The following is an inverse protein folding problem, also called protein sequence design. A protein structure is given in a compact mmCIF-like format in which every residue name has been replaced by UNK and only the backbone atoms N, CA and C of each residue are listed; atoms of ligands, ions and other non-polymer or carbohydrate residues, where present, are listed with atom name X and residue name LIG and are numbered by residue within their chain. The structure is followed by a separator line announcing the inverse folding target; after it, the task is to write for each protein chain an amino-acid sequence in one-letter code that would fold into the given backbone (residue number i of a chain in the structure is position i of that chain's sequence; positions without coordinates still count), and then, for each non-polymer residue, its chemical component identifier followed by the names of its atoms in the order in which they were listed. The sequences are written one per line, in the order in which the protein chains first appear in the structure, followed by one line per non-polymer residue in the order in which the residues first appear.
data_IF_758313600260
#
_entry.id   IF_758313600260
#
_cell.length_a   1.000
_cell.length_b   1.000
_cell.length_c   1.000
_cell.angle_alpha   90.00
_cell.angle_beta   90.00
_cell.angle_gamma   90.00
#
_symmetry.space_group_name_H-M   'P 1'
#
loop_
_entity.id
_entity.type
_entity.pdbx_description
1 polymer ?
#
# COMPACT_ATOMS: atom_id res chain seq x y z
N UNK A 1 33.41 -17.35 -6.55
CA UNK A 1 34.10 -17.27 -7.27
C UNK A 1 34.15 -16.81 -8.55
N UNK A 2 34.96 -16.57 -9.39
CA UNK A 2 34.95 -15.64 -10.69
C UNK A 2 33.62 -16.24 -11.57
N UNK A 3 32.69 -15.58 -12.24
CA UNK A 3 31.51 -16.20 -12.34
C UNK A 3 32.06 -16.27 -13.74
N UNK A 4 32.26 -17.85 -14.40
CA UNK A 4 32.85 -17.87 -15.36
C UNK A 4 32.21 -17.47 -16.74
N UNK A 5 30.68 -17.08 -16.62
CA UNK A 5 30.43 -15.95 -17.87
C UNK A 5 31.09 -14.91 -18.06
N UNK A 6 31.40 -14.36 -16.97
CA UNK A 6 32.15 -12.91 -17.31
C UNK A 6 33.56 -12.60 -18.05
N UNK A 7 34.11 -14.17 -18.31
CA UNK A 7 35.06 -14.58 -19.25
C UNK A 7 35.49 -13.04 -20.52
N UNK A 8 34.69 -13.04 -20.97
CA UNK A 8 34.70 -12.57 -22.15
C UNK A 8 33.68 -11.02 -22.61
N UNK A 9 33.19 -11.04 -20.60
CA UNK A 9 32.25 -9.78 -21.29
C UNK A 9 33.06 -8.71 -20.18
N UNK A 10 33.55 -7.69 -20.95
CA UNK A 10 34.15 -6.87 -20.24
C UNK A 10 33.77 -4.98 -19.67
N UNK A 11 32.94 -4.98 -20.39
CA UNK A 11 31.92 -4.01 -20.14
C UNK A 11 30.63 -4.04 -20.03
N UNK A 12 29.59 -3.38 -19.80
CA UNK A 12 28.30 -3.49 -20.52
C UNK A 12 27.43 -2.74 -21.42
N UNK A 13 28.31 -2.77 -22.32
CA UNK A 13 28.29 -1.90 -23.75
C UNK A 13 27.55 -2.39 -24.60
N UNK A 14 25.95 -2.11 -24.97
CA UNK A 14 25.20 -2.61 -25.85
C UNK A 14 25.06 -2.46 -27.24
N UNK A 15 26.93 -2.21 -27.82
CA UNK A 15 27.31 -1.51 -29.34
C UNK A 15 28.44 -2.88 -29.06
N UNK A 16 29.00 -3.87 -28.27
CA UNK A 16 29.65 -4.67 -27.81
C UNK A 16 29.30 -5.90 -28.72
N UNK A 17 29.64 -6.47 -29.79
CA UNK A 17 28.59 -7.55 -30.15
C UNK A 17 29.00 -8.92 -29.12
N UNK A 18 30.15 -8.97 -27.80
CA UNK A 18 30.42 -10.07 -26.62
C UNK A 18 29.53 -9.23 -25.76
N UNK A 19 28.95 -8.29 -25.41
CA UNK A 19 28.19 -7.43 -24.39
C UNK A 19 26.66 -7.39 -24.45
N UNK A 20 26.44 -7.43 -25.56
CA UNK A 20 24.79 -6.70 -26.07
C UNK A 20 23.67 -7.91 -25.75
N UNK A 21 23.78 -9.39 -25.67
CA UNK A 21 23.38 -10.51 -25.48
C UNK A 21 23.42 -10.81 -23.64
N UNK A 22 24.47 -9.80 -23.18
CA UNK A 22 24.62 -10.24 -21.93
C UNK A 22 24.07 -9.99 -20.73
N UNK A 23 23.58 -10.37 -19.82
CA UNK A 23 22.97 -9.76 -18.60
C UNK A 23 24.06 -10.28 -17.64
N UNK A 24 24.24 -8.60 -17.09
CA UNK A 24 25.44 -8.65 -15.72
C UNK A 24 25.14 -9.41 -14.64
N UNK A 25 24.05 -7.76 -14.21
CA UNK A 25 23.59 -8.32 -12.80
C UNK A 25 22.72 -9.11 -12.48
N UNK A 26 22.25 -10.04 -13.69
CA UNK A 26 20.92 -10.79 -13.67
C UNK A 26 19.48 -10.68 -12.33
N UNK A 27 19.18 -9.32 -13.59
CA UNK A 27 18.39 -9.24 -12.92
C UNK A 27 16.67 -9.06 -13.82
N UNK A 28 16.63 -9.95 -15.08
CA UNK A 28 15.85 -10.88 -15.88
C UNK A 28 14.93 -11.86 -15.18
N UNK A 29 14.56 -12.63 -15.60
CA UNK A 29 13.21 -13.53 -14.87
C UNK A 29 13.84 -14.65 -15.36
N UNK A 30 14.61 -15.12 -14.01
CA UNK A 30 15.21 -16.32 -14.07
C UNK A 30 14.25 -17.67 -13.78
N UNK A 31 13.08 -17.71 -12.70
CA UNK A 31 12.46 -18.47 -12.21
C UNK A 31 10.84 -18.74 -12.42
N UNK A 32 11.12 -18.71 -13.79
CA UNK A 32 9.68 -18.75 -14.82
C UNK A 32 9.45 -20.75 -14.40
N UNK A 33 7.80 -20.03 -14.32
CA UNK A 33 7.03 -21.49 -14.12
C UNK A 33 6.59 -21.90 -15.12
N UNK A 34 5.36 -23.16 -15.25
CA UNK A 34 5.16 -23.29 -16.46
C UNK A 34 3.53 -22.79 -16.43
N UNK A 35 3.13 -22.10 -15.35
CA UNK A 35 2.00 -21.37 -15.32
C UNK A 35 1.90 -19.68 -15.64
N UNK A 36 3.00 -19.32 -15.59
CA UNK A 36 3.85 -17.94 -15.88
C UNK A 36 2.91 -17.27 -16.84
N UNK A 37 2.36 -16.32 -17.11
CA UNK A 37 2.20 -15.26 -17.81
C UNK A 37 2.59 -14.22 -18.39
N UNK A 38 4.20 -13.91 -19.14
CA UNK A 38 4.62 -12.96 -19.29
C UNK A 38 3.62 -11.71 -19.82
N UNK A 39 4.00 -10.18 -19.44
CA UNK A 39 3.43 -9.50 -20.14
C UNK A 39 3.19 -9.24 -21.10
N UNK A 40 2.99 -7.84 -21.33
CA UNK A 40 2.78 -7.66 -23.27
C UNK A 40 4.01 -6.99 -23.16
N UNK A 41 4.60 -7.21 -24.14
CA UNK A 41 5.76 -6.78 -24.69
C UNK A 41 5.81 -5.13 -25.56
N UNK A 42 6.54 -4.33 -25.38
CA UNK A 42 6.56 -2.96 -25.74
C UNK A 42 7.28 -1.57 -25.21
N UNK A 43 6.87 -0.03 -25.38
CA UNK A 43 7.77 0.52 -25.13
C UNK A 43 6.66 1.44 -23.90
N UNK A 44 7.29 2.57 -23.59
CA UNK A 44 7.02 3.32 -22.40
C UNK A 44 7.09 4.89 -23.32
N UNK A 45 6.39 5.76 -23.06
CA UNK A 45 6.80 7.22 -23.57
C UNK A 45 5.73 8.00 -22.51
N UNK A 46 6.28 9.16 -21.60
CA UNK A 46 5.66 10.11 -21.04
C UNK A 46 4.73 9.23 -20.16
N UNK A 47 5.04 7.93 -19.63
CA UNK A 47 3.63 7.02 -18.63
C UNK A 47 2.87 6.21 -19.54
N UNK A 48 2.89 6.17 -20.97
CA UNK A 48 1.76 5.26 -21.74
C UNK A 48 2.73 4.29 -22.49
N UNK A 49 2.59 3.24 -22.28
CA UNK A 49 2.27 1.78 -22.68
C UNK A 49 1.50 1.49 -23.69
N UNK A 50 2.62 1.36 -24.96
CA UNK A 50 2.55 1.39 -26.72
C UNK A 50 3.33 -0.56 -26.59
N UNK A 51 2.36 -1.02 -26.82
CA UNK A 51 2.58 -3.14 -26.88
C UNK A 51 3.08 -2.78 -28.84
N UNK A 52 4.17 -3.48 -28.91
CA UNK A 52 5.38 -3.90 -30.02
C UNK A 52 4.67 -4.92 -30.61
N UNK A 53 3.97 -5.76 -30.27
CA UNK A 53 3.52 -6.85 -30.48
C UNK A 53 4.15 -8.27 -30.46
N UNK A 54 5.29 -8.46 -29.53
CA UNK A 54 6.28 -9.19 -29.56
C UNK A 54 5.21 -10.20 -28.91
N UNK A 55 5.94 -11.64 -28.50
CA UNK A 55 5.01 -12.50 -27.79
C UNK A 55 6.44 -13.34 -27.05
N UNK A 56 6.42 -13.14 -25.69
CA UNK A 56 7.29 -13.79 -24.87
C UNK A 56 6.35 -15.05 -24.60
N UNK A 57 6.65 -16.37 -25.01
CA UNK A 57 5.97 -17.66 -24.59
C UNK A 57 5.75 -17.77 -23.27
N UNK A 58 4.70 -18.60 -23.13
CA UNK A 58 4.66 -18.77 -21.56
C UNK A 58 5.00 -19.99 -21.48
N UNK A 59 5.88 -20.42 -20.17
CA UNK A 59 6.74 -21.53 -20.01
C UNK A 59 7.89 -21.74 -19.18
N UNK A 60 8.48 -22.61 -19.08
CA UNK A 60 9.56 -22.78 -18.33
C UNK A 60 11.00 -22.09 -18.98
N UNK A 61 11.92 -20.85 -18.30
CA UNK A 61 12.86 -20.47 -19.01
C UNK A 61 13.60 -19.48 -18.89
N UNK A 62 14.86 -19.42 -18.52
CA UNK A 62 15.23 -18.07 -18.18
C UNK A 62 15.15 -17.50 -19.71
N UNK A 63 14.75 -15.81 -18.83
CA UNK A 63 14.46 -14.66 -19.74
C UNK A 63 15.63 -13.76 -18.96
N UNK A 64 16.87 -13.62 -20.03
CA UNK A 64 17.48 -12.85 -19.23
C UNK A 64 17.62 -11.53 -19.81
N UNK A 65 17.86 -10.41 -19.31
CA UNK A 65 17.65 -9.01 -19.78
C UNK A 65 18.64 -8.13 -19.74
N UNK A 66 18.96 -8.48 -20.73
CA UNK A 66 20.64 -8.13 -21.91
C UNK A 66 20.71 -6.54 -22.06
N UNK A 67 21.85 -6.15 -21.52
CA UNK A 67 22.46 -5.10 -22.06
C UNK A 67 21.52 -4.08 -22.98
N UNK A 68 21.18 -4.45 -23.95
CA UNK A 68 20.32 -3.78 -25.14
C UNK A 68 19.21 -3.50 -25.00
N UNK A 69 18.36 -4.46 -23.91
CA UNK A 69 17.53 -4.42 -23.51
C UNK A 69 17.50 -3.17 -22.31
N UNK A 70 17.74 -3.51 -21.29
CA UNK A 70 18.67 -2.21 -20.58
C UNK A 70 18.59 -0.71 -21.37
N UNK A 71 19.05 -0.68 -22.56
CA UNK A 71 19.26 0.10 -23.23
C UNK A 71 17.94 0.77 -24.10
N UNK A 72 17.33 -0.07 -24.52
CA UNK A 72 16.11 0.26 -25.05
C UNK A 72 14.77 0.56 -24.02
N UNK A 73 15.22 0.32 -22.91
CA UNK A 73 13.96 0.48 -21.48
C UNK A 73 14.93 1.81 -20.79
N UNK A 74 15.59 2.53 -20.76
CA UNK A 74 16.55 3.44 -20.20
C UNK A 74 16.95 3.29 -18.74
N UNK A 75 17.14 1.83 -18.63
CA UNK A 75 17.91 1.45 -17.21
C UNK A 75 19.40 1.15 -17.38
N UNK A 76 19.98 0.75 -16.14
CA UNK A 76 21.27 0.53 -15.97
C UNK A 76 21.96 -0.78 -16.06
N UNK A 77 22.75 -1.45 -16.71
CA UNK A 77 23.46 -2.30 -16.88
C UNK A 77 24.50 -3.00 -15.84
N UNK A 78 24.17 -2.07 -15.16
CA UNK A 78 25.07 -2.69 -13.66
C UNK A 78 24.51 -2.70 -12.48
N UNK A 79 22.82 -2.36 -12.21
CA UNK A 79 21.96 -2.30 -11.36
C UNK A 79 21.13 -3.41 -11.93
N UNK A 80 20.18 -4.44 -10.77
CA UNK A 80 19.56 -5.08 -10.94
C UNK A 80 17.77 -4.15 -10.91
N UNK A 81 17.82 -3.04 -10.51
CA UNK A 81 16.73 -2.20 -10.34
C UNK A 81 16.82 -0.79 -10.64
N UNK A 82 16.87 0.19 -11.37
CA UNK A 82 17.59 1.13 -11.70
C UNK A 82 16.67 2.34 -11.10
N UNK A 83 15.33 2.64 -11.07
CA UNK A 83 14.33 3.60 -10.51
C UNK A 83 13.93 3.74 -8.81
N UNK A 84 14.93 2.14 -8.41
CA UNK A 84 15.33 2.08 -7.02
C UNK A 84 13.97 1.73 -6.28
N UNK A 85 13.16 0.98 -6.44
CA UNK A 85 11.51 1.16 -6.54
C UNK A 85 11.26 -0.53 -5.53
N UNK A 86 12.61 -1.39 -5.98
CA UNK A 86 11.88 -2.77 -5.06
C UNK A 86 12.92 -2.54 -3.18
N UNK A 87 11.79 -1.90 -2.79
CA UNK A 87 11.84 -0.97 -1.50
C UNK A 87 11.41 -2.51 -0.58
N UNK A 88 10.29 -2.49 -1.20
CA UNK A 88 9.26 -3.92 -0.29
C UNK A 88 9.82 -4.66 0.51
N UNK A 89 9.36 -4.78 1.71
CA UNK A 89 9.68 -6.35 2.37
C UNK A 89 8.70 -7.18 2.48
N UNK A 90 9.33 -9.03 2.48
CA UNK A 90 8.34 -10.00 2.67
C UNK A 90 8.48 -10.70 4.27
N UNK A 91 7.85 -10.76 4.84
CA UNK A 91 7.52 -10.95 6.00
C UNK A 91 7.29 -13.28 5.77
N UNK A 92 8.10 -13.71 6.38
CA UNK A 92 7.97 -15.12 6.68
C UNK A 92 7.59 -15.47 8.09
N UNK A 93 6.53 -16.19 8.11
CA UNK A 93 6.07 -16.63 8.94
C UNK A 93 5.87 -18.24 9.06
N UNK A 94 6.31 -18.60 10.42
CA UNK A 94 6.56 -20.35 10.62
C UNK A 94 5.93 -21.02 12.21
N UNK A 95 4.69 -21.21 11.76
CA UNK A 95 3.50 -21.43 13.10
C UNK A 95 3.38 -20.13 13.90
N UNK A 96 2.70 -19.37 13.03
CA UNK A 96 2.38 -17.68 13.38
C UNK A 96 3.27 -17.38 14.66
N UNK A 97 5.03 -17.41 14.07
CA UNK A 97 5.73 -16.61 14.68
C UNK A 97 6.49 -15.94 13.35
N UNK A 98 7.40 -15.09 13.02
CA UNK A 98 7.57 -14.04 12.10
C UNK A 98 9.24 -14.96 12.28
N UNK A 99 9.70 -15.07 11.41
CA UNK A 99 11.13 -15.66 11.45
C UNK A 99 12.21 -14.97 10.44
N UNK A 100 11.69 -14.39 9.59
CA UNK A 100 12.85 -13.14 8.53
C UNK A 100 11.44 -12.22 7.94
N UNK A 101 12.33 -11.02 7.87
CA UNK A 101 11.91 -9.80 7.00
C UNK A 101 12.84 -10.24 6.30
N UNK A 102 12.76 -10.17 4.44
CA UNK A 102 13.62 -9.92 3.49
C UNK A 102 13.24 -9.06 2.36
N UNK A 103 13.93 -8.15 1.98
CA UNK A 103 13.81 -7.55 0.80
C UNK A 103 13.08 -7.70 -0.55
N UNK A 104 11.80 -7.34 -0.74
CA UNK A 104 11.60 -8.23 -1.92
C UNK A 104 12.21 -7.39 -3.15
N UNK A 105 13.08 -8.63 -4.05
CA UNK A 105 13.78 -7.99 -5.09
C UNK A 105 12.52 -8.19 -6.11
N UNK A 106 11.21 -8.34 -5.90
CA UNK A 106 10.61 -8.76 -7.15
C UNK A 106 10.40 -7.74 -8.49
N UNK A 107 10.78 -6.17 -8.43
CA UNK A 107 10.92 -5.10 -9.24
C UNK A 107 12.06 -4.61 -9.82
N UNK A 108 12.99 -5.63 -10.21
CA UNK A 108 14.18 -5.98 -11.20
C UNK A 108 13.56 -5.19 -12.67
N UNK A 109 14.38 -4.41 -12.54
CA UNK A 109 13.87 -3.97 -14.38
C UNK A 109 13.54 -5.39 -15.36
N UNK A 110 14.36 -6.49 -15.45
CA UNK A 110 14.13 -7.56 -16.16
C UNK A 110 12.78 -8.49 -15.86
N UNK A 111 11.98 -7.61 -14.73
CA UNK A 111 11.10 -8.73 -14.42
C UNK A 111 9.89 -7.82 -14.24
N UNK A 112 9.99 -6.79 -14.03
CA UNK A 112 9.09 -5.24 -14.44
C UNK A 112 8.57 -5.16 -16.08
N UNK A 113 9.49 -5.59 -16.74
CA UNK A 113 9.46 -5.89 -18.25
C UNK A 113 8.47 -6.91 -18.77
N UNK A 114 8.91 -8.08 -18.31
CA UNK A 114 8.78 -9.52 -18.38
C UNK A 114 7.61 -10.04 -17.70
N UNK A 115 7.37 -9.83 -16.79
CA UNK A 115 6.15 -10.28 -15.97
C UNK A 115 5.46 -9.81 -15.84
N UNK A 116 5.27 -7.79 -14.86
CA UNK A 116 4.78 -7.04 -14.62
C UNK A 116 4.02 -6.21 -15.83
N UNK A 117 4.87 -6.05 -17.05
CA UNK A 117 4.82 -4.76 -17.96
C UNK A 117 4.30 -3.83 -17.54
N UNK A 118 5.42 -3.52 -16.20
CA UNK A 118 5.76 -1.82 -15.83
C UNK A 118 6.71 -1.36 -16.30
N UNK A 119 7.23 0.05 -15.95
CA UNK A 119 8.32 0.83 -16.89
C UNK A 119 9.39 0.57 -15.53
N UNK A 120 10.60 0.27 -16.19
CA UNK A 120 11.42 -0.51 -14.99
C UNK A 120 12.80 0.84 -14.79
N UNK A 121 12.49 2.35 -15.11
CA UNK A 121 12.98 3.52 -15.19
C UNK A 121 11.55 4.28 -14.39
N UNK A 122 11.02 4.19 -13.98
CA UNK A 122 10.01 5.29 -13.23
C UNK A 122 8.83 4.50 -12.70
N UNK A 123 9.11 4.79 -11.19
CA UNK A 123 8.50 4.40 -9.61
C UNK A 123 7.21 4.23 -9.83
N UNK A 124 6.84 4.96 -10.66
CA UNK A 124 5.49 5.44 -10.63
C UNK A 124 4.70 4.95 -12.30
N UNK A 125 4.67 3.67 -12.62
CA UNK A 125 4.78 3.85 -13.94
C UNK A 125 3.88 4.12 -15.05
N UNK A 126 2.37 4.29 -14.51
CA UNK A 126 1.41 5.21 -14.87
C UNK A 126 0.92 7.00 -14.50
N UNK A 127 1.74 6.76 -13.89
CA UNK A 127 1.42 8.46 -13.09
C UNK A 127 0.23 9.06 -12.60
N UNK A 128 -0.34 7.60 -11.71
CA UNK A 128 -1.25 8.08 -10.39
C UNK A 128 -0.88 8.32 -9.17
N UNK A 129 0.14 8.71 -9.31
CA UNK A 129 0.75 8.98 -7.62
C UNK A 129 0.53 7.44 -6.66
N UNK A 130 0.22 6.51 -6.97
CA UNK A 130 0.56 5.30 -6.48
C UNK A 130 2.13 4.87 -7.09
N UNK A 131 2.86 4.54 -6.21
CA UNK A 131 4.07 3.96 -6.59
C UNK A 131 4.08 2.32 -7.10
N UNK A 132 4.83 1.97 -7.61
CA UNK A 132 4.66 0.68 -8.51
C UNK A 132 4.71 -0.51 -7.14
N UNK A 133 5.81 0.16 -6.31
CA UNK A 133 5.86 -1.34 -5.53
C UNK A 133 4.78 -1.29 -4.54
N UNK A 134 3.87 -0.26 -4.40
CA UNK A 134 2.46 -0.63 -3.30
C UNK A 134 1.60 -1.19 -4.18
N UNK A 135 1.48 -0.66 -5.06
CA UNK A 135 1.08 -1.50 -5.92
C UNK A 135 1.03 -2.95 -5.98
N UNK A 136 1.99 -3.04 -6.65
CA UNK A 136 2.67 -4.72 -6.66
C UNK A 136 2.38 -5.16 -5.48
N UNK A 137 2.53 -5.02 -3.98
CA UNK A 137 2.36 -4.89 -2.65
C UNK A 137 1.08 -5.42 -2.26
N UNK A 138 0.02 -4.64 -2.55
CA UNK A 138 -1.15 -4.73 -2.52
C UNK A 138 -2.03 -6.08 -3.37
N UNK A 139 -1.61 -5.64 -4.65
CA UNK A 139 -2.44 -6.43 -5.54
C UNK A 139 -1.48 -7.75 -6.47
N UNK A 140 -0.66 -7.53 -6.33
CA UNK A 140 -0.41 -8.59 -7.34
C UNK A 140 -0.41 -9.85 -7.02
N UNK A 141 -1.21 -10.88 -8.19
CA UNK A 141 -1.57 -11.89 -8.26
C UNK A 141 -0.96 -13.31 -8.10
N UNK A 142 -0.23 -13.77 -7.74
CA UNK A 142 0.91 -15.25 -8.40
C UNK A 142 -0.59 -15.96 -9.15
N UNK A 143 -1.59 -16.59 -8.63
CA UNK A 143 -2.34 -17.40 -9.35
C UNK A 143 -2.65 -17.25 -10.74
N UNK A 144 -2.88 -15.99 -11.25
CA UNK A 144 -3.20 -15.66 -12.39
C UNK A 144 -2.35 -14.72 -12.94
N UNK A 145 -1.13 -14.37 -12.46
CA UNK A 145 -0.30 -13.43 -13.00
C UNK A 145 -1.41 -11.92 -13.67
N UNK A 146 -1.81 -11.59 -12.93
CA UNK A 146 -2.09 -9.97 -12.75
C UNK A 146 -1.87 -9.57 -11.12
N UNK A 147 -2.54 -8.07 -11.19
CA UNK A 147 -3.41 -7.37 -10.38
C UNK A 147 -4.26 -6.89 -10.16
N UNK A 148 -5.29 -8.03 -9.80
CA UNK A 148 -6.77 -7.75 -9.93
C UNK A 148 -7.08 -9.39 -9.00
N UNK A 149 -8.28 -9.11 -8.29
CA UNK A 149 -8.11 -10.15 -7.08
C UNK A 149 -10.23 -10.11 -7.04
N UNK A 150 -10.84 -11.12 -6.56
CA UNK A 150 -12.05 -11.02 -6.68
C UNK A 150 -12.29 -11.32 -5.07
N UNK A 151 -12.07 -10.20 -4.42
CA UNK A 151 -12.13 -10.37 -2.26
C UNK A 151 -13.24 -9.91 -1.83
N UNK A 152 -13.96 -10.26 -0.80
CA UNK A 152 -15.09 -10.23 -0.19
C UNK A 152 -14.45 -8.87 1.12
N UNK A 153 -14.97 -8.14 0.40
CA UNK A 153 -13.66 -6.52 0.96
C UNK A 153 -15.24 -5.52 1.14
N UNK A 154 -16.25 -5.40 0.02
CA UNK A 154 -17.13 -4.61 -0.19
C UNK A 154 -18.59 -4.48 0.86
N UNK A 155 -18.63 -3.03 1.92
CA UNK A 155 -19.29 -3.18 3.08
C UNK A 155 -20.28 -2.75 2.25
N UNK A 156 -21.92 -2.90 2.97
CA UNK A 156 -22.91 -3.29 2.89
C UNK A 156 -23.18 -2.32 3.72
N UNK A 157 -23.42 -0.86 3.17
CA UNK A 157 -24.37 0.19 4.28
C UNK A 157 -25.32 -0.12 4.51
N UNK A 158 -26.52 0.16 5.89
CA UNK A 158 -27.66 -0.18 6.23
C UNK A 158 -28.81 1.13 6.17
N UNK A 159 -29.57 1.51 6.23
CA UNK A 159 -30.31 2.43 6.64
C UNK A 159 -30.31 2.43 8.03
N UNK A 160 -30.03 3.23 8.92
CA UNK A 160 -29.92 3.01 10.52
C UNK A 160 -31.27 3.03 10.99
N UNK A 161 -32.51 3.32 10.05
CA UNK A 161 -33.46 3.63 10.68
C UNK A 161 -34.46 1.89 10.86
N UNK A 162 -33.86 1.24 9.56
CA UNK A 162 -34.84 0.11 8.95
C UNK A 162 -34.15 -0.85 9.20
N UNK A 163 -32.46 -1.18 9.15
CA UNK A 163 -31.64 -2.26 9.19
C UNK A 163 -31.40 -2.83 7.61
N UNK A 164 -32.31 -2.00 6.61
CA UNK A 164 -32.29 -2.36 5.16
C UNK A 164 -31.21 -2.01 4.70
N UNK A 165 -31.23 -1.97 3.47
CA UNK A 165 -29.90 -1.76 2.61
C UNK A 165 -30.17 -0.05 2.45
N UNK A 166 -28.86 0.55 2.32
CA UNK A 166 -28.23 1.88 2.27
C UNK A 166 -28.58 2.35 0.76
N UNK A 167 -29.76 3.65 0.22
CA UNK A 167 -29.68 3.75 -0.94
C UNK A 167 -29.75 5.51 -1.31
N UNK A 168 -30.11 5.98 -2.22
CA UNK A 168 -30.42 7.04 -2.40
C UNK A 168 -31.74 7.75 -1.83
N UNK A 169 -32.64 6.74 -0.87
CA UNK A 169 -34.03 7.32 -0.60
C UNK A 169 -34.13 7.34 0.93
N UNK A 170 -32.83 6.49 1.65
CA UNK A 170 -32.53 6.51 2.81
C UNK A 170 -32.33 8.36 3.08
N UNK A 171 -32.63 8.27 4.39
CA UNK A 171 -32.29 9.68 5.52
C UNK A 171 -30.43 9.38 6.20
N UNK A 172 -30.28 8.20 6.59
CA UNK A 172 -29.32 8.02 7.38
C UNK A 172 -28.54 6.64 6.98
N UNK A 173 -27.48 6.31 7.00
CA UNK A 173 -26.79 4.91 6.67
C UNK A 173 -25.52 5.11 7.44
N UNK A 174 -24.95 3.57 7.65
CA UNK A 174 -24.03 3.00 8.90
C UNK A 174 -23.19 2.20 8.15
N UNK A 175 -22.55 2.10 8.29
CA UNK A 175 -21.34 0.91 8.03
C UNK A 175 -21.58 -0.08 8.75
N UNK A 176 -22.30 -0.57 9.43
CA UNK A 176 -22.54 -1.59 10.42
C UNK A 176 -24.03 -2.63 9.93
N UNK A 177 -24.64 -3.52 10.26
CA UNK A 177 -25.32 -4.59 10.47
C UNK A 177 -26.33 -4.71 11.68
N UNK A 178 -27.30 -4.62 11.44
CA UNK A 178 -28.35 -3.94 12.80
C UNK A 178 -29.31 -5.60 12.87
N UNK A 179 -29.72 -6.34 13.69
CA UNK A 179 -30.72 -6.80 14.11
C UNK A 179 -31.82 -6.45 14.32
N UNK A 180 -32.34 -6.09 13.72
CA UNK A 180 -33.70 -4.87 13.51
C UNK A 180 -34.01 -3.68 14.59
N UNK A 181 -35.00 -3.51 14.65
CA UNK A 181 -35.00 -1.87 16.11
C UNK A 181 -34.02 -2.36 17.52
N UNK A 182 -32.91 -1.87 17.76
CA UNK A 182 -33.02 -2.07 19.17
C UNK A 182 -32.80 -3.43 19.07
N UNK A 183 -31.91 -4.14 18.13
CA UNK A 183 -31.07 -5.14 18.22
C UNK A 183 -29.12 -5.29 18.87
N UNK A 184 -28.51 -6.05 18.17
CA UNK A 184 -27.64 -5.89 17.85
C UNK A 184 -26.75 -5.15 17.00
N UNK A 185 -25.94 -3.92 17.31
CA UNK A 185 -25.22 -3.11 16.42
C UNK A 185 -24.10 -4.04 15.92
N UNK A 186 -23.98 -5.06 15.08
CA UNK A 186 -22.26 -5.81 14.68
C UNK A 186 -21.76 -4.89 13.49
N UNK A 187 -20.57 -5.36 13.03
CA UNK A 187 -19.70 -5.54 12.25
C UNK A 187 -20.71 -5.64 10.36
N UNK A 188 -20.33 -4.74 9.49
CA UNK A 188 -21.18 -4.71 8.18
C UNK A 188 -21.08 -6.19 7.28
N UNK A 189 -22.21 -6.35 6.94
CA UNK A 189 -22.41 -7.45 5.66
C UNK A 189 -21.25 -7.42 4.96
N UNK A 190 -19.86 -8.24 4.79
CA UNK A 190 -19.41 -7.67 3.18
C UNK A 190 -19.60 -8.84 2.48
N UNK A 191 -19.79 -8.00 0.75
CA UNK A 191 -19.82 -7.96 -0.18
C UNK A 191 -18.72 -8.48 -1.19
N UNK A 192 -18.56 -9.64 -2.72
CA UNK A 192 -18.03 -9.63 -3.09
C UNK A 192 -17.47 -8.80 -4.42
N UNK A 193 -16.40 -8.10 -4.68
CA UNK A 193 -15.87 -6.97 -5.47
C UNK A 193 -14.69 -7.85 -6.07
N UNK A 194 -14.15 -6.74 -7.46
CA UNK A 194 -13.15 -6.80 -7.72
C UNK A 194 -12.03 -5.94 -7.45
N UNK A 195 -10.97 -5.93 -6.83
CA UNK A 195 -9.76 -5.03 -6.62
C UNK A 195 -8.58 -5.37 -7.18
N UNK A 196 -8.18 -3.89 -8.10
CA UNK A 196 -7.41 -3.83 -8.37
C UNK A 196 -6.59 -3.04 -8.44
N UNK A 197 -4.98 -2.87 -8.52
CA UNK A 197 -4.16 -1.92 -8.21
C UNK A 197 -3.16 -2.04 -9.10
N UNK A 198 -2.97 -2.24 -10.84
CA UNK A 198 -2.18 -1.87 -11.75
C UNK A 198 -1.57 -0.97 -11.82
N UNK A 199 0.02 -0.97 -11.92
CA UNK A 199 1.17 0.05 -12.05
C UNK A 199 1.21 0.64 -13.60
N UNK A 200 -0.15 0.03 -14.33
CA UNK A 200 0.16 0.43 -15.74
C UNK A 200 -1.14 0.72 -16.26
N UNK A 201 -2.37 0.96 -15.15
CA UNK A 201 -3.48 1.33 -15.34
C UNK A 201 -3.87 2.83 -14.43
N UNK A 202 -4.18 3.94 -14.77
CA UNK A 202 -3.67 4.75 -13.87
C UNK A 202 -5.44 5.38 -13.16
N UNK A 203 -6.53 4.48 -13.66
CA UNK A 203 -7.58 4.94 -13.29
C UNK A 203 -8.26 4.05 -11.98
N UNK A 204 -7.16 3.41 -11.52
CA UNK A 204 -7.40 2.03 -10.50
C UNK A 204 -7.24 3.26 -9.17
N UNK A 205 -6.22 4.28 -9.03
CA UNK A 205 -6.18 4.92 -8.02
C UNK A 205 -7.82 5.58 -7.87
N UNK A 206 -8.69 5.65 -8.51
CA UNK A 206 -9.98 6.58 -8.09
C UNK A 206 -10.84 5.13 -8.04
N UNK A 207 -10.21 3.92 -7.83
CA UNK A 207 -11.57 2.92 -7.52
C UNK A 207 -11.63 2.84 -5.71
N UNK A 208 -12.66 2.75 -5.14
CA UNK A 208 -13.25 2.28 -3.83
C UNK A 208 -13.74 1.12 -4.26
N UNK A 209 -12.94 -0.27 -4.25
CA UNK A 209 -13.83 -1.45 -4.15
C UNK A 209 -14.30 -1.84 -2.91
N UNK A 210 -13.80 -1.42 -1.63
CA UNK A 210 -14.20 -1.61 -0.36
C UNK A 210 -15.55 -1.21 0.12
N UNK A 211 -15.71 0.22 -0.22
CA UNK A 211 -16.81 0.99 -0.21
C UNK A 211 -16.83 1.50 1.23
N UNK A 212 -15.96 1.92 1.57
CA UNK A 212 -15.39 2.51 3.30
C UNK A 212 -15.37 4.08 3.47
N UNK A 213 -15.94 4.61 2.08
CA UNK A 213 -16.29 6.16 2.07
C UNK A 213 -17.30 6.84 2.95
N UNK A 214 -17.87 7.73 2.68
CA UNK A 214 -19.07 8.14 3.30
C UNK A 214 -20.76 8.57 2.58
N UNK A 215 -21.58 8.33 3.29
CA UNK A 215 -22.85 8.26 2.44
C UNK A 215 -23.32 9.88 2.93
N UNK A 216 -23.24 10.99 2.19
CA UNK A 216 -23.52 12.27 2.08
C UNK A 216 -25.56 12.28 2.18
N UNK A 217 -26.08 12.44 3.41
CA UNK A 217 -27.61 11.92 3.96
C UNK A 217 -27.88 13.84 4.36
N UNK A 218 -27.15 14.78 4.29
CA UNK A 218 -27.31 15.75 4.65
C UNK A 218 -28.43 16.69 3.43
N UNK A 219 -28.53 16.40 2.30
CA UNK A 219 -29.11 16.67 1.06
C UNK A 219 -30.75 16.29 1.40
N UNK A 220 -31.51 16.36 -0.08
CA UNK A 220 -32.75 15.51 -0.36
C UNK A 220 -32.49 13.94 -1.09
N UNK A 221 -32.13 13.15 0.31
CA UNK A 221 -31.23 11.81 -0.08
C UNK A 221 -30.04 11.72 0.39
N UNK A 222 -29.48 10.21 -0.09
CA UNK A 222 -28.25 10.02 0.47
C UNK A 222 -27.18 9.94 -0.97
N UNK A 223 -26.18 10.11 -0.66
CA UNK A 223 -25.01 10.49 -2.13
C UNK A 223 -23.89 9.51 -1.59
N UNK A 224 -23.26 8.65 -2.21
CA UNK A 224 -22.26 8.31 -1.76
C UNK A 224 -20.68 8.76 -2.32
N UNK A 225 -20.00 9.26 -1.48
CA UNK A 225 -18.88 9.51 -1.82
C UNK A 225 -17.26 9.01 -1.91
N UNK A 226 -17.00 8.34 -2.53
CA UNK A 226 -15.91 7.44 -2.41
C UNK A 226 -14.46 7.85 -1.67
N UNK A 227 -13.97 6.68 -1.06
CA UNK A 227 -12.40 6.42 -0.46
C UNK A 227 -11.78 5.84 -1.23
N UNK A 228 -10.99 7.17 -2.08
CA UNK A 228 -10.41 5.62 -3.41
C UNK A 228 -8.65 5.63 -2.80
N UNK A 229 -8.29 4.18 -3.51
CA UNK A 229 -6.96 3.60 -3.56
C UNK A 229 -5.98 4.62 -3.15
N UNK A 230 -6.19 5.51 -3.98
CA UNK A 230 -5.21 6.80 -3.83
C UNK A 230 -5.78 8.07 -2.44
N UNK A 231 -6.29 7.86 -1.78
CA UNK A 231 -6.84 8.22 -0.71
C UNK A 231 -6.58 7.75 0.35
N UNK A 232 -7.01 6.70 0.35
CA UNK A 232 -6.07 5.51 1.42
C UNK A 232 -4.81 5.29 1.45
N UNK A 233 -4.14 5.26 0.60
CA UNK A 233 -2.21 5.48 0.54
C UNK A 233 -1.99 6.91 1.30
N UNK A 234 -2.74 8.12 0.94
CA UNK A 234 -2.10 9.06 1.59
C UNK A 234 -2.97 9.60 2.92
N UNK A 235 -4.16 8.84 3.09
CA UNK A 235 -4.92 8.85 4.35
C UNK A 235 -5.34 10.66 4.12
N UNK A 236 -5.91 10.62 3.11
CA UNK A 236 -6.88 11.77 2.87
C UNK A 236 -8.07 12.33 2.42
N UNK A 237 -8.96 13.02 2.99
CA UNK A 237 -9.97 13.27 2.47
C UNK A 237 -10.63 14.52 1.59
N UNK A 238 -9.71 15.14 1.73
CA UNK A 238 -9.76 16.77 1.43
C UNK A 238 -9.69 16.95 -0.70
N UNK A 239 -10.99 17.29 -0.94
CA UNK A 239 -10.94 17.27 -2.12
C UNK A 239 -10.32 18.16 -2.72
N UNK A 240 -9.62 19.22 -2.59
CA UNK A 240 -8.50 19.64 -2.85
C UNK A 240 -7.06 18.79 -3.41
N UNK A 241 -6.96 17.77 -2.96
CA UNK A 241 -6.06 16.74 -2.89
C UNK A 241 -6.23 15.79 -2.67
N UNK A 242 -7.68 15.03 -3.54
CA UNK A 242 -7.99 13.82 -3.52
C UNK A 242 -7.85 13.24 -4.48
N UNK A 243 -7.12 13.44 -5.62
CA UNK A 243 -6.46 12.84 -6.51
C UNK A 243 -5.12 13.32 -7.18
N UNK A 244 -4.90 12.66 -8.42
CA UNK A 244 -3.57 13.09 -8.76
C UNK A 244 -3.74 14.47 -9.41
N UNK A 245 -5.23 14.34 -10.53
CA UNK A 245 -4.97 15.62 -11.08
C UNK A 245 -5.13 16.74 -10.04
N UNK A 246 -5.76 16.77 -8.68
CA UNK A 246 -6.36 17.86 -7.67
C UNK A 246 -4.96 18.38 -7.40
N UNK A 247 -3.54 17.30 -6.82
CA UNK A 247 -2.81 17.41 -6.00
C UNK A 247 -1.90 18.60 -7.55
N UNK A 248 -2.18 18.29 -8.32
CA UNK A 248 -0.61 18.75 -9.13
C UNK A 248 -1.37 20.16 -9.88
N UNK A 249 -2.78 20.67 -9.71
CA UNK A 249 -3.60 21.94 -9.68
C UNK A 249 -3.87 22.68 -8.54
N UNK A 250 -3.02 21.71 -7.21
CA UNK A 250 -3.59 22.67 -5.98
C UNK A 250 -2.35 23.45 -6.02
N UNK A 251 -1.31 23.43 -6.55
CA UNK A 251 0.02 24.26 -6.42
C UNK A 251 1.10 24.17 -4.95
N UNK A 252 0.40 22.71 -4.24
CA UNK A 252 1.51 22.58 -3.70
C UNK A 252 2.74 22.71 -3.35
N UNK A 253 3.40 23.25 -2.89
CA UNK A 253 4.75 23.70 -2.82
C UNK A 253 5.63 22.86 -2.22
N UNK A 254 6.49 22.02 -2.28
CA UNK A 254 7.51 20.76 -1.42
C UNK A 254 9.05 20.80 -1.80
N UNK A 255 10.05 21.38 -1.10
CA UNK A 255 11.80 22.04 -1.45
C UNK A 255 11.47 23.19 -2.32
N UNK A 256 10.26 24.01 -2.03
CA UNK A 256 10.68 24.89 -3.69
C UNK A 256 10.07 24.68 -4.61
N UNK A 257 9.92 23.44 -5.25
CA UNK A 257 9.18 22.97 -6.16
C UNK A 257 7.65 22.92 -6.12
N UNK A 258 6.93 22.44 -7.22
CA UNK A 258 5.51 22.18 -7.26
C UNK A 258 5.55 20.76 -6.93
N UNK A 259 4.53 20.18 -6.39
CA UNK A 259 4.74 18.93 -6.17
C UNK A 259 3.72 18.13 -7.65
N UNK A 260 4.50 17.27 -7.71
CA UNK A 260 4.33 16.69 -9.21
C UNK A 260 3.76 15.17 -9.20
N UNK A 261 4.55 14.79 -8.16
CA UNK A 261 5.16 12.88 -8.23
C UNK A 261 5.11 12.92 -6.34
N UNK A 262 4.47 11.59 -5.78
CA UNK A 262 3.84 11.00 -5.22
C UNK A 262 4.85 11.11 -4.08
N UNK A 263 5.90 10.98 -4.03
CA UNK A 263 7.01 10.83 -2.94
C UNK A 263 7.02 12.44 -2.71
N UNK A 264 6.99 13.59 -3.29
CA UNK A 264 6.77 15.18 -2.99
C UNK A 264 5.20 14.90 -2.40
N UNK A 265 4.20 14.63 -2.92
CA UNK A 265 2.97 14.68 -2.20
C UNK A 265 3.44 14.01 -0.72
N UNK A 266 3.62 12.76 -0.27
CA UNK A 266 3.83 11.77 0.71
C UNK A 266 4.48 12.96 1.72
N UNK A 267 5.68 13.24 1.48
CA UNK A 267 6.64 14.08 2.19
C UNK A 267 6.10 15.47 2.46
N UNK A 268 5.87 16.39 1.74
CA UNK A 268 4.76 16.89 1.75
C UNK A 268 3.68 17.26 3.08
N UNK A 269 2.79 16.25 2.96
CA UNK A 269 1.83 16.02 4.08
C UNK A 269 2.26 15.35 4.84
N UNK A 270 2.99 14.48 5.13
CA UNK A 270 3.43 13.86 6.47
C UNK A 270 5.03 15.24 7.12
N UNK A 271 5.20 15.66 6.83
CA UNK A 271 6.10 17.23 6.88
C UNK A 271 7.62 16.33 7.08
N UNK A 272 7.67 15.43 6.18
CA UNK A 272 8.83 14.45 7.07
C UNK A 272 10.23 15.66 6.26
N UNK A 273 11.36 15.53 7.56
CA UNK A 273 12.65 16.24 7.45
C UNK A 273 13.83 15.41 6.51
N UNK A 274 14.84 15.57 6.49
CA UNK A 274 16.24 15.41 5.50
C UNK A 274 16.08 13.29 5.83
N UNK A 275 15.31 13.27 7.18
CA UNK A 275 15.99 11.96 7.80
C UNK A 275 14.47 11.76 7.58
N UNK A 276 13.79 11.54 7.42
CA UNK A 276 12.47 10.75 7.19
C UNK A 276 11.02 11.56 8.49
N UNK A 277 12.11 11.77 9.73
CA UNK A 277 11.24 12.42 10.92
C UNK A 277 10.75 13.46 10.40
N UNK A 278 9.48 13.68 11.52
CA UNK A 278 8.42 14.51 11.51
C UNK A 278 7.43 14.18 12.85
N UNK A 279 7.49 15.25 14.10
CA UNK A 279 6.41 15.00 15.21
C UNK A 279 4.94 15.21 14.38
N UNK A 280 5.12 15.77 13.49
CA UNK A 280 3.81 15.87 12.61
C UNK A 280 3.44 14.94 11.19
N UNK A 281 4.21 13.87 11.78
CA UNK A 281 3.97 12.88 10.98
C UNK A 281 2.57 12.16 11.37
N UNK A 282 1.42 12.02 10.52
CA UNK A 282 0.25 11.58 11.08
C UNK A 282 0.34 9.56 10.68
N UNK A 283 1.03 9.11 9.88
CA UNK A 283 1.04 7.57 9.55
C UNK A 283 2.22 7.62 10.22
N UNK A 284 3.23 7.89 11.28
CA UNK A 284 3.96 7.40 12.02
C UNK A 284 3.79 6.05 12.98
N UNK A 285 4.23 5.48 13.10
CA UNK A 285 4.20 4.02 13.86
C UNK A 285 4.50 3.85 14.94
N UNK A 286 6.13 4.34 15.63
CA UNK A 286 6.61 4.04 16.80
C UNK A 286 5.70 5.10 17.82
N UNK A 287 5.81 4.76 19.18
CA UNK A 287 5.59 5.38 20.24
C UNK A 287 6.86 5.90 20.58
N UNK A 288 7.01 7.02 20.11
CA UNK A 288 8.31 8.10 20.42
C UNK A 288 8.68 8.70 21.77
N UNK A 289 7.66 9.12 22.55
CA UNK A 289 7.20 9.68 23.82
C UNK A 289 6.58 8.82 24.55
N UNK A 290 6.39 9.25 25.59
CA UNK A 290 5.16 8.59 26.85
C UNK A 290 4.05 9.66 26.52
N UNK A 291 4.13 10.96 26.22
CA UNK A 291 2.61 11.50 25.82
C UNK A 291 2.51 11.61 24.05
N UNK A 292 3.13 10.92 23.62
CA UNK A 292 2.99 10.28 22.24
C UNK A 292 1.78 9.62 22.23
N UNK A 293 0.79 10.06 21.38
CA UNK A 293 -0.68 9.86 21.06
C UNK A 293 -0.33 9.20 18.92
N UNK A 294 0.57 9.25 18.96
CA UNK A 294 0.56 9.38 17.44
C UNK A 294 1.48 7.55 16.98
N UNK A 295 0.99 6.99 17.52
CA UNK A 295 1.41 5.58 16.87
C UNK A 295 0.61 4.72 16.49
N UNK A 296 0.88 3.57 15.41
CA UNK A 296 0.26 2.58 15.17
C UNK A 296 -0.36 1.74 15.96
N UNK A 297 -1.68 1.11 16.19
CA UNK A 297 -2.49 0.83 17.27
C UNK A 297 -3.36 -0.43 16.64
N UNK A 298 -2.94 -2.13 15.87
CA UNK A 298 -4.26 -2.43 15.07
C UNK A 298 -4.98 -3.50 16.19
N UNK A 299 -5.45 -4.07 16.49
CA UNK A 299 -6.24 -4.64 17.26
C UNK A 299 -7.38 -5.54 16.57
N UNK A 300 -7.47 -6.73 16.62
CA UNK A 300 -8.60 -7.83 16.14
C UNK A 300 -9.61 -7.62 17.14
N UNK A 301 -10.66 -7.03 17.58
CA UNK A 301 -11.58 -6.56 18.18
C UNK A 301 -12.72 -7.78 18.17
N UNK A 302 -12.84 -8.17 19.14
CA UNK A 302 -13.74 -9.62 19.16
C UNK A 302 -15.11 -9.30 19.55
N UNK A 303 -15.58 -7.99 19.88
CA UNK A 303 -16.97 -8.21 20.85
C UNK A 303 -17.99 -7.62 19.12
N UNK A 304 -19.06 -8.60 19.77
CA UNK A 304 -20.04 -8.41 18.51
C UNK A 304 -20.92 -7.66 18.58
N UNK A 305 -21.55 -6.52 19.53
CA UNK A 305 -21.59 -5.46 19.59
C UNK A 305 -21.10 -4.25 19.47
N UNK A 306 -21.61 -3.38 18.92
CA UNK A 306 -20.71 -2.05 18.73
C UNK A 306 -20.69 -1.38 19.43
N UNK A 307 -21.77 -1.20 20.58
CA UNK A 307 -21.93 -0.61 21.93
C UNK A 307 -21.75 -1.37 23.50
N UNK A 308 -20.50 -2.61 22.97
CA UNK A 308 -20.18 -3.15 24.42
C UNK A 308 -18.70 -3.03 23.99
N UNK A 309 -17.73 -3.00 25.14
CA UNK A 309 -16.19 -2.86 24.71
C UNK A 309 -15.56 -3.85 25.58
N UNK A 310 -15.17 -4.94 25.25
CA UNK A 310 -14.48 -5.81 26.23
C UNK A 310 -13.13 -5.91 25.94
N UNK A 311 -11.85 -5.17 26.46
CA UNK A 311 -10.81 -5.47 26.11
C UNK A 311 -9.96 -6.81 26.57
N UNK A 312 -10.66 -7.79 26.94
CA UNK A 312 -10.61 -8.93 27.57
C UNK A 312 -9.97 -10.22 26.65
N UNK A 313 -10.74 -10.38 25.45
CA UNK A 313 -10.94 -10.77 24.47
C UNK A 313 -10.19 -10.90 22.88
N UNK A 314 -9.53 -8.91 22.99
CA UNK A 314 -8.88 -8.59 21.92
C UNK A 314 -8.00 -8.96 21.68
N UNK A 315 -7.16 -9.16 20.42
CA UNK A 315 -6.02 -9.49 19.83
C UNK A 315 -4.95 -8.15 19.74
N UNK A 316 -4.02 -7.97 19.99
CA UNK A 316 -3.40 -6.98 19.32
C UNK A 316 -2.46 -7.64 18.09
N UNK A 317 -2.91 -6.93 16.54
CA UNK A 317 -1.95 -7.58 16.09
C UNK A 317 -0.48 -6.59 15.71
N UNK A 318 -1.14 -5.02 15.47
CA UNK A 318 0.16 -4.21 15.54
C UNK A 318 0.35 -3.43 16.58
N UNK A 319 1.45 -2.82 17.19
CA UNK A 319 1.51 -1.67 18.19
C UNK A 319 2.54 -1.47 18.78
N UNK A 320 2.75 -0.11 18.23
CA UNK A 320 4.15 0.81 18.16
C UNK A 320 4.51 0.99 19.21
N UNK A 321 3.83 1.09 20.42
CA UNK A 321 4.49 1.10 21.99
C UNK A 321 5.09 -0.41 22.80
N UNK A 322 5.27 -1.31 21.50
CA UNK A 322 5.41 -2.54 22.03
C UNK A 322 7.13 -3.34 20.55
N UNK A 323 8.21 -3.56 20.79
CA UNK A 323 9.01 -4.16 20.00
C UNK A 323 8.39 -5.30 19.42
N UNK A 324 8.99 -5.55 18.25
CA UNK A 324 8.62 -7.07 17.08
C UNK A 324 9.90 -7.80 18.49
N UNK A 325 9.40 -9.17 18.33
CA UNK A 325 10.13 -9.98 18.41
C UNK A 325 11.35 -10.55 17.99
N UNK A 326 11.14 -10.61 16.56
CA UNK A 326 12.13 -10.51 15.30
C UNK A 326 13.14 -8.94 15.66
N UNK A 327 14.04 -8.97 15.95
CA UNK A 327 15.89 -8.68 15.85
C UNK A 327 15.47 -7.73 16.98
N UNK A 328 14.46 -7.87 18.05
CA UNK A 328 14.94 -7.27 19.45
C UNK A 328 16.10 -7.55 19.87
N UNK A 329 16.54 -6.00 20.46
CA UNK A 329 18.05 -5.71 20.92
C UNK A 329 17.90 -6.07 22.22
N UNK A 330 16.94 -5.61 22.96
CA UNK A 330 16.49 -5.44 24.53
C UNK A 330 15.42 -6.86 24.69
N UNK A 331 15.82 -7.68 24.78
CA UNK A 331 14.96 -8.81 24.78
C UNK A 331 14.20 -8.71 25.90
N UNK A 332 14.67 -8.03 27.45
CA UNK A 332 13.50 -8.41 28.81
C UNK A 332 12.57 -6.77 28.60
N UNK A 333 12.62 -6.60 27.60
CA UNK A 333 11.58 -5.48 27.32
C UNK A 333 10.54 -5.28 26.00
N UNK A 334 10.04 -6.52 25.79
CA UNK A 334 9.60 -6.48 24.38
C UNK A 334 8.18 -5.64 24.34
N UNK A 335 7.41 -5.37 25.74
CA UNK A 335 6.50 -4.52 25.99
C UNK A 335 6.94 -2.94 26.29
N UNK A 336 7.94 -2.34 25.50
CA UNK A 336 7.74 -0.96 25.52
C UNK A 336 8.43 -0.79 23.81
N UNK A 337 7.88 0.57 23.69
CA UNK A 337 8.25 0.87 22.61
C UNK A 337 9.35 1.00 21.12
N UNK A 338 9.46 0.95 20.26
CA UNK A 338 11.49 0.18 20.01
C UNK A 338 12.33 1.84 19.64
N UNK A 339 13.32 0.82 20.01
CA UNK A 339 14.67 2.11 19.47
C UNK A 339 15.37 1.95 18.35
N UNK A 340 14.92 2.77 17.36
CA UNK A 340 14.92 2.64 15.88
C UNK A 340 16.40 2.82 15.62
N UNK A 341 17.24 3.57 16.85
CA UNK A 341 19.09 3.77 16.62
C UNK A 341 19.64 2.14 16.87
N UNK A 342 18.62 1.01 17.36
CA UNK A 342 19.36 0.05 17.31
C UNK A 342 18.62 -1.08 16.69
N UNK A 343 18.00 -0.51 15.72
CA UNK A 343 17.23 -1.65 14.57
C UNK A 343 16.06 -2.33 14.85
N UNK A 344 15.41 -1.51 16.08
CA UNK A 344 14.33 -2.38 16.64
C UNK A 344 13.27 -1.84 15.79
N UNK A 345 11.88 -2.78 15.54
CA UNK A 345 10.36 -1.96 14.99
C UNK A 345 9.27 -2.27 15.97
N UNK A 346 8.38 -1.86 15.43
CA UNK A 346 6.95 -2.43 15.76
C UNK A 346 6.76 -3.19 16.20
N UNK A 347 6.19 -3.67 17.21
CA UNK A 347 5.20 -4.80 16.60
C UNK A 347 4.34 -5.35 15.59
N UNK A 348 4.46 -5.76 14.51
CA UNK A 348 3.41 -5.94 13.84
C UNK A 348 3.55 -5.16 12.78
N UNK A 349 4.93 -4.34 12.86
CA UNK A 349 4.99 -3.09 11.73
C UNK A 349 4.74 -3.14 10.36
N UNK A 350 5.02 -4.79 9.68
CA UNK A 350 4.35 -5.16 8.55
C UNK A 350 3.38 -5.52 7.92
N UNK A 351 1.99 -5.22 9.04
CA UNK A 351 1.27 -5.24 8.48
C UNK A 351 0.73 -3.73 7.82
N UNK A 352 1.35 -2.90 8.20
CA UNK A 352 0.92 -1.47 7.71
C UNK A 352 2.25 -0.49 6.96
N UNK A 353 3.69 -0.90 7.60
CA UNK A 353 4.57 -0.57 6.60
C UNK A 353 5.42 -1.55 5.59
N UNK A 354 5.19 -1.46 4.73
CA UNK A 354 6.14 -2.12 4.06
C UNK A 354 7.40 -1.66 3.09
N UNK A 355 7.84 -0.99 3.35
CA UNK A 355 9.30 -0.08 2.81
C UNK A 355 10.40 -0.44 4.35
N UNK A 356 9.90 -0.58 5.22
CA UNK A 356 10.98 -0.64 6.15
C UNK A 356 11.31 1.11 6.88
N UNK A 357 10.56 2.11 6.72
CA UNK A 357 10.51 3.09 7.05
C UNK A 357 10.57 4.03 8.52
N UNK A 358 9.56 3.15 9.27
CA UNK A 358 8.53 3.10 10.54
C UNK A 358 7.71 4.27 10.09
N UNK A 359 6.72 4.00 9.03
CA UNK A 359 5.91 5.05 8.47
C UNK A 359 5.03 4.00 7.63
N UNK A 360 3.40 3.99 8.31
CA UNK A 360 2.60 2.76 7.63
C UNK A 360 2.32 3.87 6.25
N UNK A 361 1.97 3.02 5.25
CA UNK A 361 1.43 2.88 3.63
C UNK A 361 0.43 3.81 3.66
N UNK A 362 -0.27 4.38 4.59
CA UNK A 362 -1.97 5.05 4.82
C UNK A 362 -2.94 3.89 5.22
N UNK A 363 -3.95 3.29 4.46
CA UNK A 363 -4.92 3.05 5.29
C UNK A 363 -4.70 1.64 4.40
N UNK A 364 -5.37 0.40 4.64
CA UNK A 364 -5.60 -0.88 3.59
C UNK A 364 -6.76 -0.44 2.46
N UNK A 365 -6.44 -0.76 1.45
CA UNK A 365 -7.87 -0.26 0.63
C UNK A 365 -8.66 -1.97 0.25
N UNK A 366 -8.27 -2.95 0.77
CA UNK A 366 -9.02 -3.82 0.91
C UNK A 366 -9.95 -4.33 2.37
N UNK A 367 -9.83 -3.62 3.53
CA UNK A 367 -9.96 -3.61 4.86
C UNK A 367 -10.62 -2.00 4.98
N UNK A 368 -11.98 -1.97 4.85
CA UNK A 368 -12.83 -1.10 5.26
C UNK A 368 -12.83 0.03 6.78
N UNK A 369 -12.01 -0.83 7.93
CA UNK A 369 -11.68 -0.62 9.18
C UNK A 369 -10.10 -1.22 9.32
N UNK A 370 -9.03 -0.31 8.77
CA UNK A 370 -7.80 -0.47 9.15
C UNK A 370 -7.31 -0.82 10.94
N UNK A 371 -7.39 -0.14 11.37
CA UNK A 371 -7.33 -0.50 13.18
C UNK A 371 -7.93 -1.49 13.84
N UNK A 372 -9.56 -2.04 13.03
CA UNK A 372 -10.20 -2.91 13.54
C UNK A 372 -11.14 -2.16 14.69
N UNK A 373 -11.40 -0.72 15.18
CA UNK A 373 -12.37 -0.05 16.14
C UNK A 373 -13.27 -0.58 15.86
N UNK A 374 -14.37 -0.32 14.10
CA UNK A 374 -15.18 -0.43 13.78
C UNK A 374 -15.71 1.00 13.23
N UNK A 375 -15.10 1.83 13.15
CA UNK A 375 -15.02 2.89 12.25
C UNK A 375 -14.69 2.51 10.35
N UNK A 376 -15.08 3.37 9.61
CA UNK A 376 -15.05 3.40 8.66
C UNK A 376 -13.34 4.10 8.33
N UNK A 377 -12.15 4.11 7.95
CA UNK A 377 -10.98 4.99 7.78
C UNK A 377 -11.43 6.30 7.06
N UNK A 378 -12.36 6.43 5.92
CA UNK A 378 -12.71 7.53 5.55
C UNK A 378 -13.22 8.42 6.79
N UNK A 379 -13.96 8.47 7.98
CA UNK A 379 -14.79 8.96 8.98
C UNK A 379 -13.75 9.89 10.09
N UNK A 380 -12.56 8.67 10.31
CA UNK A 380 -11.33 9.07 11.10
C UNK A 380 -10.29 10.00 10.56
N UNK A 381 -10.08 9.83 9.14
CA UNK A 381 -9.33 10.83 8.32
C UNK A 381 -10.22 12.19 8.42
N UNK A 382 -11.26 12.49 7.69
CA UNK A 382 -12.32 13.15 7.96
C UNK A 382 -11.93 13.81 8.93
N UNK A 383 -12.49 13.61 10.41
CA UNK A 383 -12.19 13.82 11.45
C UNK A 383 -10.98 14.98 11.62
N UNK A 384 -10.16 13.78 11.41
CA UNK A 384 -8.94 15.22 11.59
C UNK A 384 -8.18 15.98 10.83
N UNK A 385 -9.28 15.73 9.48
CA UNK A 385 -9.38 17.18 9.08
C UNK A 385 -9.94 18.05 9.25
N UNK A 386 -10.66 18.06 9.58
CA UNK A 386 -12.34 18.78 9.95
C UNK A 386 -11.36 19.68 11.17
N UNK A 387 -10.97 19.11 12.35
CA UNK A 387 -10.37 20.02 13.38
C UNK A 387 -9.26 20.64 13.46
N UNK A 388 -8.44 20.25 12.31
CA UNK A 388 -7.00 20.41 12.10
C UNK A 388 -6.15 19.69 12.64
N UNK A 389 -6.33 18.88 13.72
CA UNK A 389 -5.38 17.56 14.10
C UNK A 389 -5.11 16.51 13.39
N UNK A 390 -4.07 16.31 13.21
CA UNK A 390 -3.80 14.97 12.48
C UNK A 390 -3.29 13.76 13.49
N UNK A 391 -4.07 12.90 13.28
CA UNK A 391 -3.56 11.26 14.51
C UNK A 391 -4.32 11.96 15.46
N UNK A 392 -4.99 12.15 16.14
CA UNK A 392 -5.90 11.62 17.07
C UNK A 392 -7.30 11.09 17.01
N UNK A 393 -8.24 10.61 16.01
CA UNK A 393 -9.28 10.09 15.67
C UNK A 393 -8.64 8.99 14.38
N UNK A 394 -7.36 8.70 14.29
CA UNK A 394 -6.75 7.98 13.09
C UNK A 394 -6.86 6.89 13.19
N UNK A 395 -7.13 6.33 11.62
CA UNK A 395 -7.78 4.95 11.35
C UNK A 395 -6.50 3.79 10.85
N UNK A 396 -5.36 4.55 11.93
CA UNK A 396 -4.41 3.34 11.91
C UNK A 396 -4.28 2.70 14.02
N UNK A 397 -5.18 3.55 14.54
CA UNK A 397 -4.81 4.29 15.99
C UNK A 397 -6.28 3.52 17.16
N UNK A 398 -6.22 2.03 17.00
CA UNK A 398 -7.44 1.44 17.45
C UNK A 398 -8.32 2.35 18.86
N UNK A 399 -9.15 3.38 19.18
CA UNK A 399 -9.29 4.34 20.18
C UNK A 399 -10.78 5.22 19.99
N UNK A 400 -11.26 4.87 18.76
CA UNK A 400 -12.39 5.76 18.59
C UNK A 400 -13.37 5.40 19.52
N UNK A 401 -13.99 3.84 19.90
CA UNK A 401 -15.11 3.43 20.60
C UNK A 401 -14.92 4.17 21.76
N UNK A 402 -15.72 5.38 21.80
CA UNK A 402 -15.69 5.89 24.07
C UNK A 402 -16.78 5.86 24.28
N UNK A 403 -16.90 4.49 25.37
CA UNK A 403 -17.91 4.74 26.46
C UNK A 403 -18.09 5.74 27.31
N UNK A 404 -19.31 7.09 27.30
CA UNK A 404 -19.64 7.99 28.26
C UNK A 404 -19.48 7.85 29.41
#
# INVERSE_FOLDING_TARGET
MDDPTTINHWASNPLNPWDINYDGDRDGWYDRTAFDKPASQGTWLDRVFTPDGNIVQSGIGDLPFTNWMEWDNETRPDLNDSDEDSVSFRTVVVNDVVVLHEQDFNLTDGREVFKYGINPSDNDSDGDMLPDWYEYAKAWNESNDNFSSFLKIKVIWIDAATGGECTTNTNSCLPLSQQGAGGILSRPELSSTWFTMNPADPLDANFDPDQDGNWDCTGAGCVYEPYTNFQEFYAITTSDLSSPNAVRLSGLIYDGEIVLEWWQLRAALLKLDENGASNENYLKMDKSSGNDFRFAYVVDDKDTNFLSLDASDDEIQLAGNRTDQWEIYYVGSPNTAPVRAVGEHEYGWYLLDFDDDHIAEGTDPTNWDTDGDWMVDWFEVHDDEEDGVRGDSSPIRYDSRQID
#
